data_IF_485730870431
#
_entry.id   IF_485730870431
#
_cell.length_a   1.000
_cell.length_b   1.000
_cell.length_c   1.000
_cell.angle_alpha   90.00
_cell.angle_beta   90.00
_cell.angle_gamma   90.00
#
_symmetry.space_group_name_H-M   'P 1'
#
loop_
_entity.id
_entity.type
_entity.pdbx_description
1 polymer ?
#
# COMPACT_ATOMS: atom_id res chain seq x y z
N UNK A 1 -11.71 8.53 18.24
CA UNK A 1 -10.54 7.42 18.68
C UNK A 1 -9.03 7.63 18.12
N UNK A 2 -8.49 7.97 19.38
CA UNK A 2 -7.04 7.94 19.22
C UNK A 2 -6.39 7.70 18.03
N UNK A 3 -5.75 8.11 16.78
CA UNK A 3 -5.48 8.10 15.83
C UNK A 3 -4.33 7.12 15.78
N UNK A 4 -3.63 7.10 16.65
CA UNK A 4 -2.40 5.94 17.14
C UNK A 4 -3.32 4.72 17.52
N UNK A 5 -4.04 4.30 17.92
CA UNK A 5 -4.71 3.47 18.51
C UNK A 5 -4.88 2.47 17.51
N UNK A 6 -5.74 3.10 16.20
CA UNK A 6 -6.03 2.85 14.68
C UNK A 6 -4.67 2.12 14.19
N UNK A 7 -3.89 3.23 14.37
CA UNK A 7 -2.70 2.66 13.04
C UNK A 7 -1.65 1.07 14.04
N UNK A 8 -1.51 1.14 15.47
CA UNK A 8 -1.78 -0.19 16.05
C UNK A 8 -2.15 -1.04 15.92
N UNK A 9 -3.49 -0.94 16.07
CA UNK A 9 -4.75 -2.12 15.65
C UNK A 9 -4.49 -2.72 14.03
N UNK A 10 -4.42 -1.82 13.03
CA UNK A 10 -4.52 -1.94 11.68
C UNK A 10 -2.95 -2.69 11.46
N UNK A 11 -1.73 -1.73 11.79
CA UNK A 11 -0.29 -2.86 11.93
C UNK A 11 -0.43 -3.98 12.52
N UNK A 12 -0.97 -4.39 13.69
CA UNK A 12 -1.33 -5.59 14.06
C UNK A 12 -2.18 -6.66 13.09
N UNK A 13 -3.13 -6.73 13.06
CA UNK A 13 -4.68 -7.34 12.42
C UNK A 13 -4.55 -7.22 10.81
N UNK A 14 -4.24 -6.14 9.94
CA UNK A 14 -4.04 -6.14 8.91
C UNK A 14 -3.70 -7.34 8.24
N UNK A 15 -2.17 -7.98 8.35
CA UNK A 15 -1.63 -9.19 7.93
C UNK A 15 -2.28 -10.46 8.47
N UNK A 16 -3.07 -10.40 9.40
CA UNK A 16 -3.91 -11.67 9.74
C UNK A 16 -5.29 -11.41 8.68
N UNK A 17 -5.93 -10.54 8.95
CA UNK A 17 -6.93 -10.19 7.68
C UNK A 17 -6.78 -10.60 6.43
N UNK A 18 -5.51 -10.40 6.08
CA UNK A 18 -5.18 -10.64 4.43
C UNK A 18 -4.71 -12.45 4.37
N UNK A 19 -4.19 -12.83 5.24
CA UNK A 19 -4.02 -13.94 5.10
C UNK A 19 -5.42 -14.94 5.63
N UNK A 20 -6.49 -14.43 6.32
CA UNK A 20 -7.53 -14.99 6.40
C UNK A 20 -8.80 -14.82 4.85
N UNK A 21 -8.05 -13.82 4.18
CA UNK A 21 -8.63 -13.71 2.83
C UNK A 21 -7.84 -14.95 1.93
N UNK A 22 -6.26 -14.94 2.24
CA UNK A 22 -5.66 -15.77 1.82
C UNK A 22 -6.41 -17.61 1.75
N UNK A 23 -6.71 -17.55 2.75
CA UNK A 23 -7.33 -18.97 2.89
C UNK A 23 -8.64 -19.07 2.11
N UNK A 24 -9.58 -18.35 2.63
CA UNK A 24 -10.82 -18.38 2.26
C UNK A 24 -10.87 -18.13 0.90
N UNK A 25 -9.77 -17.47 0.17
CA UNK A 25 -9.69 -17.76 -1.14
C UNK A 25 -9.31 -18.83 -1.92
N UNK A 26 -8.58 -19.66 -1.15
CA UNK A 26 -7.62 -20.82 -1.22
C UNK A 26 -9.05 -22.07 -0.92
N UNK A 27 -10.12 -22.13 -0.04
CA UNK A 27 -10.68 -23.07 0.20
C UNK A 27 -11.97 -22.92 -0.74
N UNK A 28 -12.24 -21.46 -1.38
CA UNK A 28 -12.60 -21.45 -2.52
C UNK A 28 -12.66 -21.54 -4.27
N UNK A 29 -11.15 -21.93 -4.14
CA UNK A 29 -10.36 -22.32 -5.70
C UNK A 29 -10.60 -20.68 -6.57
N UNK A 30 -10.43 -19.11 -5.49
CA UNK A 30 -11.23 -18.43 -6.17
C UNK A 30 -8.96 -17.90 -6.43
N UNK A 31 -8.83 -17.74 -7.60
CA UNK A 31 -7.62 -17.44 -7.90
C UNK A 31 -7.53 -15.99 -8.09
N UNK A 32 -8.60 -14.96 -8.24
CA UNK A 32 -7.91 -13.48 -8.20
C UNK A 32 -8.15 -13.23 -7.12
N UNK A 33 -8.69 -13.67 -5.99
CA UNK A 33 -8.54 -13.14 -4.85
C UNK A 33 -7.32 -13.59 -3.82
N UNK A 34 -6.82 -14.89 -4.80
CA UNK A 34 -5.14 -15.39 -3.95
C UNK A 34 -4.41 -14.40 -4.26
N UNK A 35 -4.19 -14.07 -5.71
CA UNK A 35 -3.50 -12.94 -6.41
C UNK A 35 -3.57 -11.90 -5.59
N UNK A 36 -4.71 -10.90 -5.35
CA UNK A 36 -4.91 -9.65 -4.48
C UNK A 36 -4.62 -9.79 -3.11
N UNK A 37 -4.55 -11.08 -2.43
CA UNK A 37 -4.06 -11.26 -1.21
C UNK A 37 -2.75 -11.39 -0.63
N UNK A 38 -1.95 -12.14 -2.00
CA UNK A 38 -0.82 -12.33 -1.97
C UNK A 38 0.28 -10.36 -2.74
N UNK A 39 -0.69 -9.86 -2.98
CA UNK A 39 -0.17 -8.41 -3.51
C UNK A 39 -0.46 -7.23 -2.50
N UNK A 40 -1.57 -7.85 -1.53
CA UNK A 40 -1.89 -6.94 -0.50
C UNK A 40 -0.68 -7.40 0.78
N UNK A 41 -0.47 -8.37 0.81
CA UNK A 41 0.60 -8.84 1.50
C UNK A 41 2.10 -8.60 1.24
N UNK A 42 2.42 -8.50 0.03
CA UNK A 42 3.56 -8.19 -0.45
C UNK A 42 3.95 -6.64 -0.20
N UNK A 43 2.70 -5.42 -0.49
CA UNK A 43 2.84 -4.29 -0.33
C UNK A 43 2.77 -3.95 0.78
N UNK A 44 1.91 -4.33 2.20
CA UNK A 44 2.54 -4.12 3.14
C UNK A 44 4.09 -4.51 3.73
N UNK A 45 4.39 -5.69 3.99
CA UNK A 45 5.79 -6.25 4.32
C UNK A 45 6.32 -5.25 3.59
N UNK A 46 6.84 -4.97 1.98
CA UNK A 46 7.32 -3.39 1.46
C UNK A 46 7.85 -2.72 2.20
N UNK A 47 6.42 -1.72 2.23
CA UNK A 47 6.08 -0.46 3.07
C UNK A 47 6.54 -0.93 4.44
N UNK A 48 6.48 -1.95 4.97
CA UNK A 48 7.08 -1.73 6.72
C UNK A 48 8.50 -2.13 6.82
N UNK A 49 8.99 -2.64 5.63
CA UNK A 49 10.83 -2.58 5.51
C UNK A 49 11.27 -1.28 5.03
N UNK A 50 10.41 -0.76 4.36
CA UNK A 50 11.06 0.68 3.97
C UNK A 50 11.07 1.73 5.18
N UNK A 51 9.93 1.92 5.76
CA UNK A 51 9.68 2.42 7.18
C UNK A 51 10.73 1.93 8.41
N UNK A 52 11.10 0.41 8.35
CA UNK A 52 12.51 -0.04 9.46
C UNK A 52 13.63 0.23 8.66
N UNK A 53 14.24 0.79 7.36
CA UNK A 53 15.45 1.02 6.81
C UNK A 53 15.44 2.75 7.20
N UNK A 54 13.98 3.50 6.95
CA UNK A 54 14.00 4.73 7.30
C UNK A 54 14.56 5.13 8.53
N UNK A 55 13.79 4.48 9.97
CA UNK A 55 14.29 4.40 11.34
C UNK A 55 16.07 4.19 11.53
N UNK A 56 16.25 3.26 10.70
CA UNK A 56 17.62 2.69 10.92
C UNK A 56 18.82 3.33 9.95
N UNK A 57 17.93 4.50 9.64
CA UNK A 57 18.94 5.46 8.32
C UNK A 57 19.66 4.88 7.85
N UNK A 58 19.20 3.48 7.10
CA UNK A 58 20.34 2.93 5.73
C UNK A 58 20.16 3.74 4.43
N UNK A 59 21.50 3.65 3.99
CA UNK A 59 21.70 5.24 2.89
C UNK A 59 20.49 5.82 2.16
N UNK A 60 19.98 4.85 1.25
CA UNK A 60 19.03 5.64 0.12
C UNK A 60 17.52 6.27 1.35
N UNK A 61 17.33 5.86 2.18
CA UNK A 61 16.29 5.91 3.20
C UNK A 61 16.37 6.72 4.36
N UNK A 62 17.25 7.81 4.01
CA UNK A 62 17.72 8.65 4.81
C UNK A 62 16.31 9.69 4.18
N UNK A 63 15.94 9.93 3.27
CA UNK A 63 15.55 11.37 3.11
C UNK A 63 13.89 10.75 3.19
N UNK A 64 12.86 11.21 3.88
CA UNK A 64 11.74 11.07 4.43
C UNK A 64 10.59 11.91 3.08
N UNK A 65 11.32 12.32 2.28
CA UNK A 65 10.66 12.23 0.84
C UNK A 65 10.61 11.03 -0.29
N UNK A 66 12.12 10.55 -0.44
CA UNK A 66 11.70 9.37 -0.61
C UNK A 66 11.71 8.30 -0.17
N UNK A 67 11.34 8.08 0.92
CA UNK A 67 10.23 6.80 1.81
C UNK A 67 8.44 7.22 1.51
N UNK A 68 8.49 8.53 1.75
CA UNK A 68 6.94 9.05 1.35
C UNK A 68 5.98 8.29 0.04
N UNK A 69 7.47 8.72 -1.14
CA UNK A 69 6.92 8.35 -2.18
C UNK A 69 7.10 7.09 -3.03
N UNK A 70 8.06 6.19 -2.16
CA UNK A 70 7.82 4.59 -2.28
C UNK A 70 7.33 4.20 -1.57
N UNK A 71 6.81 4.01 -0.39
CA UNK A 71 5.35 3.78 0.40
C UNK A 71 4.31 3.90 -0.36
N UNK A 72 3.85 5.10 -0.79
CA UNK A 72 2.55 5.42 -1.87
C UNK A 72 2.61 4.38 -3.24
N UNK A 73 3.83 4.27 -3.78
CA UNK A 73 4.01 4.08 -5.04
C UNK A 73 4.15 2.36 -4.73
N UNK A 74 4.57 1.67 -3.42
CA UNK A 74 4.20 0.18 -3.56
C UNK A 74 2.85 0.05 -3.34
N UNK A 75 2.40 0.96 -2.24
CA UNK A 75 0.82 0.54 -2.46
C UNK A 75 0.19 0.66 -4.14
N UNK A 76 0.44 1.68 -4.59
CA UNK A 76 -0.60 1.82 -6.21
C UNK A 76 -0.36 0.79 -6.55
N UNK A 77 1.37 0.35 -7.24
CA UNK A 77 1.65 -0.16 -7.98
C UNK A 77 1.62 -1.59 -7.71
N UNK A 78 2.39 -2.16 -6.53
CA UNK A 78 2.54 -3.76 -6.15
C UNK A 78 1.00 -4.08 -5.65
N UNK A 79 0.19 -3.11 -4.93
CA UNK A 79 -1.01 -3.51 -4.21
C UNK A 79 -2.46 -3.38 -4.64
N UNK A 80 -2.21 -2.19 -5.50
CA UNK A 80 -3.59 -2.50 -6.43
C UNK A 80 -2.99 -2.67 -8.37
N UNK A 81 -2.21 -2.09 -8.67
CA UNK A 81 -2.06 -2.50 -10.65
C UNK A 81 -1.87 -3.69 -10.05
N UNK A 82 -0.69 -4.32 -9.93
CA UNK A 82 0.29 -5.80 -9.96
C UNK A 82 -1.08 -6.87 -9.85
N UNK A 83 -1.55 -6.47 -9.06
CA UNK A 83 -2.57 -7.40 -8.33
C UNK A 83 -3.64 -7.55 -9.21
N UNK A 84 -3.98 -6.29 -9.70
CA UNK A 84 -5.57 -6.50 -10.82
C UNK A 84 -4.78 -6.73 -12.08
N UNK A 85 -3.79 -6.36 -12.53
CA UNK A 85 -3.26 -6.82 -13.73
C UNK A 85 -2.84 -8.70 -13.88
N UNK A 86 -2.04 -9.18 -12.74
CA UNK A 86 -2.32 -10.53 -12.94
C UNK A 86 -3.66 -11.20 -12.80
N UNK A 87 -4.68 -10.76 -11.69
CA UNK A 87 -5.88 -11.16 -11.51
C UNK A 87 -6.40 -11.46 -12.76
N UNK A 88 -6.73 -10.31 -14.27
CA UNK A 88 -7.38 -10.64 -14.77
C UNK A 88 -6.31 -10.90 -16.18
N UNK A 89 -5.42 -11.43 -16.17
CA UNK A 89 -4.43 -11.39 -17.21
C UNK A 89 -4.67 -13.17 -17.61
N UNK A 90 -4.90 -13.16 -19.40
CA UNK A 90 -4.70 -14.73 -19.34
C UNK A 90 -3.06 -14.75 -20.10
N UNK A 91 -2.90 -16.00 -20.93
CA UNK A 91 -1.74 -16.70 -20.94
C UNK A 91 -1.48 -15.71 -22.33
N UNK A 92 -2.60 -15.58 -22.95
CA UNK A 92 -2.67 -15.10 -24.11
C UNK A 92 -1.98 -13.57 -24.57
N UNK A 93 -2.30 -12.76 -22.88
CA UNK A 93 -2.35 -11.08 -22.88
C UNK A 93 -1.14 -10.80 -21.80
N UNK A 94 -0.55 -11.83 -21.31
CA UNK A 94 0.25 -11.97 -20.44
C UNK A 94 1.62 -10.90 -20.69
N UNK A 95 2.12 -11.02 -21.62
CA UNK A 95 3.29 -10.10 -21.66
C UNK A 95 2.80 -8.52 -22.10
N UNK A 96 2.04 -8.81 -22.92
CA UNK A 96 1.02 -7.38 -22.95
C UNK A 96 1.29 -6.11 -21.55
N UNK A 97 0.32 -7.27 -20.95
CA UNK A 97 0.10 -6.95 -19.57
C UNK A 97 1.44 -6.58 -18.19
N UNK A 98 2.25 -7.27 -18.81
CA UNK A 98 3.37 -7.27 -17.96
C UNK A 98 3.73 -5.28 -18.54
N UNK A 99 4.28 -5.29 -19.60
CA UNK A 99 4.65 -3.98 -20.30
C UNK A 99 3.72 -2.87 -19.75
N UNK A 100 2.37 -3.08 -20.01
CA UNK A 100 1.09 -2.35 -19.44
C UNK A 100 1.73 -1.79 -18.07
N UNK A 101 2.10 -2.81 -17.23
CA UNK A 101 2.16 -2.36 -15.51
C UNK A 101 4.17 -2.21 -15.48
N UNK A 102 4.76 -2.05 -16.10
CA UNK A 102 6.13 -1.49 -16.13
C UNK A 102 5.80 -0.07 -16.39
N UNK A 103 5.46 0.28 -17.78
CA UNK A 103 5.27 1.78 -18.29
C UNK A 103 3.98 2.87 -17.38
N UNK A 104 3.12 1.84 -17.02
CA UNK A 104 1.88 3.02 -16.09
C UNK A 104 2.83 3.10 -14.57
N UNK A 105 3.34 1.97 -14.12
CA UNK A 105 4.14 2.02 -13.39
C UNK A 105 5.12 3.14 -13.01
N UNK A 106 5.73 3.18 -13.49
CA UNK A 106 7.32 4.69 -13.82
C UNK A 106 6.39 5.56 -14.53
N UNK A 107 4.85 5.57 -14.42
CA UNK A 107 4.57 6.84 -14.32
C UNK A 107 3.60 7.49 -13.79
N UNK A 108 3.23 6.57 -12.67
CA UNK A 108 2.77 6.35 -11.38
C UNK A 108 3.80 6.93 -10.26
N UNK A 109 5.12 6.09 -10.12
CA UNK A 109 6.10 6.55 -9.83
C UNK A 109 6.77 8.05 -10.18
N UNK A 110 6.87 8.49 -11.58
CA UNK A 110 6.97 10.02 -11.32
C UNK A 110 5.72 10.79 -10.96
N UNK A 111 4.69 10.86 -11.20
CA UNK A 111 3.95 11.45 -10.99
C UNK A 111 3.67 11.46 -9.35
N UNK A 112 3.76 10.40 -8.57
CA UNK A 112 4.30 10.51 -6.95
C UNK A 112 5.08 11.08 -6.64
N UNK A 113 6.19 11.46 -7.68
CA UNK A 113 7.61 11.65 -7.29
C UNK A 113 7.20 13.47 -6.88
N UNK A 114 6.43 14.23 -8.51
CA UNK A 114 6.71 15.34 -8.69
C UNK A 114 5.45 15.97 -7.70
N UNK A 115 4.96 15.17 -6.99
CA UNK A 115 2.92 15.08 -6.56
C UNK A 115 3.36 15.45 -5.12
N UNK A 116 4.63 14.45 -4.79
CA UNK A 116 4.43 14.26 -2.54
C UNK A 116 4.60 15.23 -1.85
N UNK A 117 4.63 16.71 -2.26
CA UNK A 117 4.76 18.16 -1.35
C UNK A 117 3.65 18.74 -1.60
N UNK A 118 2.78 18.58 -3.03
CA UNK A 118 1.59 19.36 -3.03
C UNK A 118 0.20 18.06 -2.71
N UNK A 119 0.49 17.04 -2.04
CA UNK A 119 -0.79 15.75 -2.07
C UNK A 119 -0.60 16.02 -0.71
N UNK A 120 -1.66 16.86 -0.35
CA UNK A 120 -2.14 16.57 1.27
C UNK A 120 -2.88 15.38 1.85
N UNK A 121 -2.63 14.54 2.74
CA UNK A 121 -3.27 13.43 3.57
C UNK A 121 -4.35 13.26 2.96
N UNK A 122 -5.46 14.37 3.27
CA UNK A 122 -6.74 13.59 2.87
C UNK A 122 -7.26 13.49 1.34
N UNK A 123 -6.03 14.20 0.44
CA UNK A 123 -6.25 13.96 -1.28
C UNK A 123 -6.25 12.61 -1.26
N UNK A 124 -4.71 12.23 -0.72
CA UNK A 124 -3.87 10.64 -0.56
C UNK A 124 -5.20 9.89 -0.45
N UNK A 125 -5.73 10.22 0.60
CA UNK A 125 -6.95 9.11 1.15
C UNK A 125 -7.95 9.17 0.33
N UNK A 126 -8.45 9.75 0.20
CA UNK A 126 -10.08 10.23 -1.25
C UNK A 126 -9.17 9.12 -2.28
N UNK A 127 -7.98 9.62 -2.69
CA UNK A 127 -7.47 9.10 -4.51
C UNK A 127 -7.49 6.99 -4.04
N UNK A 128 -6.85 7.22 -2.54
CA UNK A 128 -6.86 5.47 -2.69
C UNK A 128 -8.67 5.20 -1.94
N UNK A 129 -9.41 5.62 -1.73
CA UNK A 129 -10.79 5.34 -1.59
C UNK A 129 -11.20 4.98 -2.98
N UNK A 130 -10.97 5.72 -4.03
CA UNK A 130 -11.10 5.60 -5.36
C UNK A 130 -10.37 4.35 -6.03
N UNK A 131 -9.42 4.08 -5.87
CA UNK A 131 -9.08 3.20 -5.98
C UNK A 131 -9.74 1.85 -5.60
N UNK A 132 -10.23 1.74 -3.83
CA UNK A 132 -11.04 0.83 -3.49
C UNK A 132 -12.07 0.39 -4.40
N UNK A 133 -13.15 1.29 -4.44
CA UNK A 133 -13.75 1.16 -5.09
C UNK A 133 -13.92 0.50 -6.76
N UNK A 134 -12.78 1.00 -7.28
CA UNK A 134 -12.31 -0.30 -8.38
C UNK A 134 -12.46 -1.19 -8.16
N UNK A 135 -11.56 -1.73 -7.16
CA UNK A 135 -11.26 -3.04 -6.78
C UNK A 135 -12.51 -3.27 -6.52
N UNK A 136 -13.46 -3.09 -6.00
CA UNK A 136 -15.15 -3.48 -5.77
C UNK A 136 -15.98 -3.57 -6.99
N UNK A 137 -15.55 -2.62 -8.15
CA UNK A 137 -16.24 -2.71 -9.48
C UNK A 137 -15.55 -4.02 -9.86
N UNK A 138 -14.70 -4.46 -9.89
CA UNK A 138 -14.11 -5.42 -10.61
C UNK A 138 -14.13 -6.86 -9.71
N UNK A 139 -14.03 -7.00 -8.24
CA UNK A 139 -13.62 -8.19 -7.83
C UNK A 139 -15.18 -8.71 -7.75
N UNK A 140 -16.19 -8.05 -7.70
CA UNK A 140 -17.58 -8.30 -7.14
C UNK A 140 -17.97 -8.74 -5.66
N UNK A 141 -16.57 -8.50 -5.06
CA UNK A 141 -16.92 -9.12 -3.79
C UNK A 141 -15.95 -7.95 -2.89
N UNK A 142 -17.09 -8.01 -1.52
CA UNK A 142 -16.65 -6.66 -0.75
C UNK A 142 -15.24 -6.80 0.21
N UNK A 143 -14.96 -7.89 0.31
CA UNK A 143 -13.77 -8.22 0.97
C UNK A 143 -12.44 -7.96 0.54
N UNK A 144 -11.75 -8.26 -0.69
CA UNK A 144 -10.70 -7.34 -1.15
C UNK A 144 -11.03 -6.13 -1.21
N UNK A 145 -11.98 -5.03 -1.55
CA UNK A 145 -11.72 -3.96 -1.34
C UNK A 145 -11.73 -3.16 -0.23
N UNK A 146 -12.22 -3.66 0.92
CA UNK A 146 -12.11 -3.54 2.34
C UNK A 146 -10.92 -3.50 2.92
N UNK A 147 -10.08 -4.83 2.40
CA UNK A 147 -8.97 -5.14 2.71
C UNK A 147 -7.88 -3.86 2.54
N UNK A 148 -8.32 -3.90 1.00
CA UNK A 148 -7.37 -2.52 0.65
C UNK A 148 -7.80 -1.44 0.74
N UNK A 149 -8.79 -1.10 1.34
CA UNK A 149 -9.54 0.20 2.24
C UNK A 149 -8.33 0.34 3.23
N UNK A 150 -8.66 -1.05 4.25
CA UNK A 150 -7.79 -0.78 5.31
C UNK A 150 -6.51 -0.72 5.13
N UNK A 151 -5.69 -1.37 4.17
CA UNK A 151 -4.91 -1.29 4.13
C UNK A 151 -4.09 0.19 3.32
N UNK A 152 -4.65 0.52 2.48
CA UNK A 152 -4.90 2.11 2.46
C UNK A 152 -4.84 3.50 3.63
N UNK A 153 -5.27 2.62 3.95
CA UNK A 153 -6.01 3.55 5.66
C UNK A 153 -4.46 3.49 6.70
N UNK A 154 -4.06 2.52 7.02
CA UNK A 154 -3.08 2.31 7.38
C UNK A 154 -1.74 2.96 6.85
N UNK A 155 -1.14 2.76 5.41
CA UNK A 155 -0.58 3.90 4.98
C UNK A 155 -0.26 5.14 4.90
N UNK A 156 -1.92 5.62 5.03
CA UNK A 156 -1.92 7.47 5.48
C UNK A 156 -1.93 7.57 6.78
N UNK A 157 -2.02 6.73 7.56
CA UNK A 157 -1.79 6.57 9.14
C UNK A 157 -0.66 6.54 9.24
N UNK A 158 0.72 6.12 8.25
CA UNK A 158 1.92 5.55 8.16
C UNK A 158 2.61 6.65 8.19
N UNK A 159 1.54 7.48 7.08
CA UNK A 159 2.46 8.37 6.43
C UNK A 159 2.20 9.99 7.32
N UNK A 160 1.19 9.66 8.49
CA UNK A 160 0.63 11.27 8.92
C UNK A 160 1.53 10.75 10.50
N UNK A 161 2.00 9.38 11.08
CA UNK A 161 2.22 9.16 12.22
C UNK A 161 3.55 8.92 12.07
N UNK A 162 4.00 8.08 11.56
CA UNK A 162 5.46 7.28 11.46
C UNK A 162 6.56 8.03 10.69
N UNK A 163 6.37 9.32 9.92
CA UNK A 163 7.25 10.30 9.23
C UNK A 163 7.60 11.50 10.44
N UNK A 164 6.32 11.69 11.67
CA UNK A 164 6.36 13.28 12.23
C UNK A 164 6.77 12.14 13.53
N UNK A 165 6.16 11.15 14.42
CA UNK A 165 6.83 11.06 15.41
C UNK A 165 7.77 10.75 16.09
N UNK A 166 8.73 10.47 15.10
CA UNK A 166 10.20 9.93 15.39
C UNK A 166 11.62 10.87 15.22
N UNK A 167 11.02 11.88 14.39
CA UNK A 167 11.82 14.04 13.90
C UNK A 167 11.68 14.07 15.60
N UNK A 168 10.57 13.87 16.72
CA UNK A 168 10.33 14.66 17.50
C UNK A 168 10.95 13.61 18.75
N UNK A 169 11.22 12.71 18.78
CA UNK A 169 12.14 11.72 20.12
C UNK A 169 13.60 12.16 19.66
N UNK A 170 14.13 13.04 18.52
CA UNK A 170 15.57 13.74 19.07
C UNK A 170 15.77 15.02 19.34
N UNK A 171 14.86 15.66 19.58
CA UNK A 171 14.69 16.86 19.90
C UNK A 171 14.27 16.73 21.40
N UNK A 172 13.81 16.69 22.34
CA UNK A 172 13.27 16.95 23.66
C UNK A 172 14.56 15.95 24.53
N UNK A 173 15.55 15.51 23.85
CA UNK A 173 16.59 14.61 24.77
C UNK A 173 17.65 15.63 25.29
N UNK A 174 17.69 17.27 24.98
CA UNK A 174 18.43 17.86 25.27
C UNK A 174 18.41 19.39 25.84
N UNK A 175 17.82 19.28 26.51
CA UNK A 175 17.37 20.46 27.56
C UNK A 175 17.02 19.90 29.17
#
# INVERSE_FOLDING_TARGET
>A
MDSMRIHNLLTFYLPILIFGSFVYGFLNENSRMLIYAIGYLVSYFAIRLELHHYYHKWSAHRDARFVKALVISELVTVGFLLSTILAYSTRANFNRNLMVFFIVGALIYAVTWRSIDRLSEGRLCVFLLVLSLLVLIKTKSILEPLIFALLSLWVCLVLKHGLVTYTSKGLLTDC
#
